data_IF_910371814403
#
_entry.id   IF_910371814403
#
_cell.length_a   1.000
_cell.length_b   1.000
_cell.length_c   1.000
_cell.angle_alpha   90.00
_cell.angle_beta   90.00
_cell.angle_gamma   90.00
#
_symmetry.space_group_name_H-M   'P 1'
#
loop_
_entity.id
_entity.type
_entity.pdbx_description
1 polymer ?
#
# COMPACT_ATOMS: atom_id res chain seq x y z
N UNK A 1 -13.87 3.37 -3.48
CA UNK A 1 -13.99 1.35 -3.05
C UNK A 1 -12.81 1.05 -2.31
N UNK A 2 -12.40 0.07 -2.05
CA UNK A 2 -11.32 -0.43 -1.11
C UNK A 2 -10.10 -1.09 -1.99
N UNK A 3 -9.04 -0.31 -2.11
CA UNK A 3 -7.99 -1.34 -2.30
C UNK A 3 -6.81 -1.70 -1.13
N UNK A 4 -6.49 -2.86 -1.53
CA UNK A 4 -5.17 -3.44 -0.80
C UNK A 4 -4.25 -3.59 -2.13
N UNK A 5 -3.01 -2.84 -1.06
CA UNK A 5 -2.06 -2.72 -2.61
C UNK A 5 -0.25 -3.29 -1.73
N UNK A 6 0.32 -4.17 -2.18
CA UNK A 6 1.39 -4.69 -1.90
C UNK A 6 2.73 -3.41 -2.88
N UNK A 7 3.77 -3.30 -2.42
CA UNK A 7 5.09 -2.40 -3.15
C UNK A 7 4.86 -1.14 -2.81
N UNK A 8 3.65 -0.75 -1.51
CA UNK A 8 4.57 0.87 -1.49
C UNK A 8 5.12 0.90 0.02
N UNK A 9 6.36 2.07 -0.43
CA UNK A 9 5.92 3.22 -1.11
C UNK A 9 6.27 3.42 -2.84
N UNK A 10 6.94 2.28 -2.87
CA UNK A 10 7.59 2.21 -4.33
C UNK A 10 6.95 2.89 -5.32
N UNK A 11 7.67 3.12 -6.36
CA UNK A 11 7.66 4.20 -7.57
C UNK A 11 6.15 3.90 -8.02
N UNK A 12 5.71 3.31 -8.47
CA UNK A 12 4.43 2.20 -9.09
C UNK A 12 3.08 2.14 -8.24
N UNK A 13 3.72 1.46 -7.33
CA UNK A 13 2.52 1.50 -5.96
C UNK A 13 2.23 3.13 -5.57
N UNK A 14 2.76 3.95 -5.55
CA UNK A 14 2.41 5.13 -5.39
C UNK A 14 1.89 6.10 -6.46
N UNK A 15 2.55 5.94 -7.74
CA UNK A 15 1.75 6.62 -8.79
C UNK A 15 0.03 5.92 -9.00
N UNK A 16 -0.14 4.16 -8.56
CA UNK A 16 -1.41 3.66 -9.32
C UNK A 16 -2.27 4.37 -7.91
N UNK A 17 -1.98 4.28 -6.57
CA UNK A 17 -2.52 5.23 -5.60
C UNK A 17 -3.39 6.37 -5.85
N UNK A 18 -2.68 7.47 -6.65
CA UNK A 18 -2.68 8.43 -6.96
C UNK A 18 -3.72 8.77 -8.42
N UNK A 19 -3.63 7.66 -9.32
CA UNK A 19 -4.55 7.46 -10.40
C UNK A 19 -5.75 7.07 -9.50
N UNK A 20 -5.96 5.59 -9.08
CA UNK A 20 -7.03 5.62 -8.26
C UNK A 20 -8.01 6.70 -7.61
N UNK A 21 -6.94 7.30 -6.62
CA UNK A 21 -7.59 8.35 -5.77
C UNK A 21 -8.09 8.94 -7.06
N UNK A 22 -7.83 9.58 -8.37
CA UNK A 22 -8.18 10.44 -8.88
C UNK A 22 -9.53 9.88 -9.82
N UNK A 23 -9.07 8.55 -9.94
CA UNK A 23 -10.65 7.48 -10.68
C UNK A 23 -11.62 7.79 -9.36
N UNK A 24 -11.54 7.97 -8.15
CA UNK A 24 -12.66 7.61 -7.76
C UNK A 24 -11.93 8.22 -6.13
N UNK A 25 -12.66 9.72 -5.96
CA UNK A 25 -11.95 10.34 -4.98
C UNK A 25 -12.56 9.91 -3.59
N UNK A 26 -13.68 9.13 -3.09
CA UNK A 26 -14.14 8.12 -1.84
C UNK A 26 -13.19 7.00 -1.67
N UNK A 27 -12.18 6.48 -2.58
CA UNK A 27 -11.19 5.67 -2.44
C UNK A 27 -10.19 5.36 -1.16
N UNK A 28 -10.91 4.12 -0.72
CA UNK A 28 -9.37 3.29 0.86
C UNK A 28 -8.58 2.43 0.07
N UNK A 29 -7.37 2.75 0.60
CA UNK A 29 -6.61 2.51 0.36
C UNK A 29 -5.59 2.04 1.74
N UNK A 30 -5.22 0.05 2.14
CA UNK A 30 -4.88 -0.69 2.45
C UNK A 30 -4.00 -1.21 2.16
N UNK A 31 -2.38 -0.57 2.55
CA UNK A 31 -1.21 -0.40 1.87
C UNK A 31 -0.26 -1.09 2.72
N UNK A 32 0.53 -2.91 2.42
CA UNK A 32 1.09 -3.03 3.33
C UNK A 32 2.33 -2.42 3.38
N UNK A 33 3.15 -2.64 4.19
CA UNK A 33 4.43 -1.91 4.02
C UNK A 33 5.41 -3.18 4.87
N UNK A 34 6.89 -3.23 4.35
CA UNK A 34 7.71 -3.77 4.94
C UNK A 34 8.86 -2.88 5.80
N UNK A 35 8.74 -3.54 7.22
CA UNK A 35 9.42 -2.61 8.09
C UNK A 35 10.37 -2.24 7.73
N UNK A 36 11.21 -2.49 6.56
CA UNK A 36 12.34 -1.56 6.30
C UNK A 36 12.08 -0.31 5.42
N UNK A 37 10.63 -0.04 4.90
CA UNK A 37 9.95 0.88 4.06
C UNK A 37 8.80 1.56 5.19
N UNK A 38 8.53 1.49 6.35
CA UNK A 38 7.96 2.14 7.21
C UNK A 38 7.74 3.67 7.68
N UNK A 39 8.87 4.25 7.37
CA UNK A 39 9.18 6.08 7.50
C UNK A 39 9.12 6.19 6.43
N UNK A 40 9.70 5.74 4.98
CA UNK A 40 9.37 6.11 4.13
C UNK A 40 7.52 6.10 3.25
N UNK A 41 6.74 5.29 3.47
CA UNK A 41 5.45 5.10 3.85
C UNK A 41 4.76 6.20 4.42
N UNK A 42 5.23 6.57 5.84
CA UNK A 42 4.20 7.56 6.20
C UNK A 42 4.76 8.86 5.72
N UNK A 43 5.81 9.14 5.36
CA UNK A 43 6.32 10.53 4.46
C UNK A 43 5.18 10.55 3.25
N UNK A 44 5.28 9.65 2.51
CA UNK A 44 4.67 9.44 1.56
C UNK A 44 2.85 9.45 1.55
N UNK A 45 2.82 9.02 2.39
CA UNK A 45 1.29 9.33 3.13
C UNK A 45 1.02 10.90 3.07
N UNK A 46 2.23 11.45 3.92
CA UNK A 46 2.03 12.91 4.36
C UNK A 46 1.85 13.51 3.60
N UNK A 47 2.48 13.24 2.41
CA UNK A 47 3.02 14.32 0.78
C UNK A 47 1.52 14.41 0.48
N UNK A 48 0.90 12.90 0.04
CA UNK A 48 -0.69 12.47 -0.77
C UNK A 48 -1.46 13.16 0.13
N UNK A 49 -1.71 13.26 1.38
CA UNK A 49 -2.57 14.23 2.19
C UNK A 49 -2.24 15.58 1.64
N UNK A 50 -1.00 16.29 1.99
CA UNK A 50 -0.72 18.21 1.43
C UNK A 50 -1.02 17.89 0.09
N UNK A 51 -0.92 17.38 -0.62
CA UNK A 51 -1.11 17.37 -2.08
C UNK A 51 -2.82 17.60 -2.56
N UNK A 52 -3.73 17.01 -1.44
CA UNK A 52 -5.47 16.85 -1.51
C UNK A 52 -5.94 15.82 -2.37
N UNK A 53 -4.76 14.70 -1.81
CA UNK A 53 -5.35 13.62 -2.32
C UNK A 53 -6.61 12.74 -1.29
N UNK A 54 -6.87 13.28 -0.21
CA UNK A 54 -7.68 13.02 0.89
C UNK A 54 -7.28 13.06 2.33
N UNK A 55 -8.04 13.01 3.37
CA UNK A 55 -7.35 13.02 4.40
C UNK A 55 -7.03 11.11 4.83
N UNK A 56 -5.71 11.65 5.77
CA UNK A 56 -5.07 10.55 6.03
C UNK A 56 -5.56 9.17 6.36
N UNK A 57 -6.69 9.42 7.01
CA UNK A 57 -7.77 7.78 7.31
C UNK A 57 -8.15 6.82 6.74
N UNK A 58 -7.96 7.58 4.96
CA UNK A 58 -8.17 6.57 3.65
C UNK A 58 -6.65 5.84 3.79
N UNK A 59 -5.44 6.34 4.06
CA UNK A 59 -4.21 5.77 4.12
C UNK A 59 -3.76 4.75 4.77
N UNK A 60 -4.39 3.62 5.03
CA UNK A 60 -4.54 2.94 6.12
C UNK A 60 -2.89 2.10 5.69
N UNK A 61 -1.52 2.42 6.59
CA UNK A 61 -0.17 1.50 6.24
C UNK A 61 -0.54 0.14 7.42
N UNK A 62 -0.29 -0.65 7.14
CA UNK A 62 -0.10 -2.42 7.14
C UNK A 62 0.98 -2.67 7.14
N UNK A 63 1.88 -3.21 8.89
CA UNK A 63 2.75 -3.87 8.59
C UNK A 63 3.19 -5.05 7.94
N UNK A 64 3.18 -5.26 7.27
CA UNK A 64 3.70 -7.32 7.36
C UNK A 64 4.37 -6.99 5.88
N UNK A 65 5.06 -8.90 5.46
CA UNK A 65 5.64 -9.04 4.72
C UNK A 65 4.86 -10.48 3.60
N UNK A 66 5.01 -10.54 2.36
CA UNK A 66 4.37 -10.64 1.43
C UNK A 66 5.01 -12.64 1.00
N UNK A 67 6.22 -12.76 2.16
CA UNK A 67 6.47 -13.90 2.16
C UNK A 67 6.33 -14.86 3.22
N UNK A 68 5.72 -14.28 4.28
CA UNK A 68 5.36 -14.79 5.42
C UNK A 68 3.62 -14.94 5.21
N UNK A 69 3.52 -16.39 6.16
CA UNK A 69 2.11 -17.04 5.95
C UNK A 69 1.26 -16.06 6.38
N UNK A 70 0.45 -15.31 5.68
CA UNK A 70 -1.04 -14.46 5.90
C UNK A 70 -0.61 -13.54 5.86
N UNK A 71 0.70 -12.98 5.09
CA UNK A 71 1.14 -11.93 4.84
C UNK A 71 1.80 -10.88 6.09
N UNK A 72 2.34 -11.93 7.08
CA UNK A 72 2.78 -11.47 8.42
C UNK A 72 1.86 -10.62 9.37
N UNK A 73 0.11 -10.54 9.45
CA UNK A 73 -0.59 -10.38 9.59
C UNK A 73 -1.47 -10.58 10.67
N UNK A 74 -1.70 -10.38 11.93
CA UNK A 74 -2.54 -11.50 12.79
C UNK A 74 -3.83 -11.86 11.53
N UNK A 75 -4.49 -12.92 12.66
CA UNK A 75 -6.17 -13.47 11.84
C UNK A 75 -6.70 -12.52 11.99
N UNK A 76 -7.00 -11.63 12.67
CA UNK A 76 -8.30 -10.67 13.02
C UNK A 76 -8.12 -9.59 12.09
N UNK A 77 -7.18 -8.99 11.76
CA UNK A 77 -6.02 -8.19 10.55
C UNK A 77 -6.81 -8.86 9.31
N UNK A 78 -6.02 -9.77 9.07
CA UNK A 78 -6.24 -10.93 7.73
C UNK A 78 -7.68 -10.78 7.44
N UNK A 79 -8.44 -11.12 8.74
CA UNK A 79 -10.00 -11.76 8.10
C UNK A 79 -10.44 -10.37 8.11
N UNK A 80 -10.54 -9.45 8.92
CA UNK A 80 -10.84 -8.10 8.40
C UNK A 80 -10.62 -7.53 7.06
N UNK A 81 -9.29 -7.65 6.37
CA UNK A 81 -9.34 -7.33 4.99
C UNK A 81 -9.72 -8.02 3.89
N UNK A 82 -10.06 -9.21 4.27
CA UNK A 82 -10.81 -10.53 3.50
C UNK A 82 -11.90 -9.85 3.05
N UNK A 83 -12.96 -9.27 4.04
CA UNK A 83 -14.07 -8.71 3.98
C UNK A 83 -14.49 -7.65 3.34
N UNK A 84 -13.54 -6.47 4.02
CA UNK A 84 -13.35 -5.03 3.38
C UNK A 84 -12.74 -4.75 2.22
N UNK A 85 -11.72 -5.55 1.82
CA UNK A 85 -11.43 -5.06 0.02
C UNK A 85 -11.75 -5.65 -0.78
N UNK A 86 -11.98 -4.47 -1.70
CA UNK A 86 -12.75 -4.98 -3.23
C UNK A 86 -11.95 -5.60 -4.45
N UNK A 87 -10.49 -4.63 -4.13
CA UNK A 87 -9.36 -4.92 -5.40
C UNK A 87 -8.07 -4.76 -4.73
N UNK A 88 -6.95 -6.13 -5.15
CA UNK A 88 -6.10 -6.19 -4.72
C UNK A 88 -4.92 -6.01 -6.15
N UNK A 89 -3.94 -5.09 -5.96
CA UNK A 89 -2.76 -4.90 -6.84
C UNK A 89 -1.61 -5.05 -5.65
N UNK A 90 -0.82 -6.19 -6.66
CA UNK A 90 -0.03 -6.68 -5.94
C UNK A 90 1.54 -6.50 -6.86
N UNK A 91 2.21 -5.76 -6.21
CA UNK A 91 3.23 -4.85 -6.80
C UNK A 91 4.53 -4.86 -6.08
N UNK A 92 4.69 -5.10 -4.83
CA UNK A 92 6.00 -5.60 -4.27
C UNK A 92 6.53 -6.43 -5.00
N UNK A 93 7.80 -6.67 -5.16
CA UNK A 93 8.74 -7.77 -5.55
C UNK A 93 10.51 -6.96 -5.27
N UNK A 94 11.30 -8.12 -5.71
CA UNK A 94 13.09 -7.44 -5.39
C UNK A 94 13.44 -7.29 -6.86
N UNK A 95 13.60 -6.33 -6.97
CA UNK A 95 13.95 -6.41 -8.32
C UNK A 95 15.51 -5.98 -8.68
N UNK A 96 16.27 -7.20 -8.36
CA UNK A 96 17.48 -7.03 -8.78
C UNK A 96 17.81 -6.82 -10.17
N UNK A 97 18.00 -5.40 -10.76
CA UNK A 97 18.02 -5.02 -11.92
C UNK A 97 19.62 -5.02 -12.38
N UNK A 98 20.86 -5.67 -11.68
CA UNK A 98 22.68 -5.36 -11.86
C UNK A 98 22.45 -6.16 -12.81
N UNK A 99 22.87 -5.04 -14.02
CA UNK A 99 23.89 -5.39 -15.22
C UNK A 99 24.97 -5.45 -15.13
N UNK A 100 25.97 -6.48 -14.94
CA UNK A 100 26.95 -5.95 -14.76
C UNK A 100 27.49 -5.32 -15.70
N UNK A 101 28.59 -4.02 -15.52
CA UNK A 101 29.15 -3.49 -16.23
C UNK A 101 30.18 -4.00 -17.75
#
# INVERSE_FOLDING_TARGET
MAFFLTGFPGFLATYLVRALNQRDRGSRFRLLVHSSQAEAAQQTVKRLVHEGMGPQERFELIPGDITQELLGLDSVTYYRMQLEVTHLFHLAAVYDLAVPA
#
